data_IF_242696972666
#
_entry.id   IF_242696972666
#
_cell.length_a   1.000
_cell.length_b   1.000
_cell.length_c   1.000
_cell.angle_alpha   90.00
_cell.angle_beta   90.00
_cell.angle_gamma   90.00
#
_symmetry.space_group_name_H-M   'P 1'
#
loop_
_entity.id
_entity.type
_entity.pdbx_description
1 polymer ?
#
# COMPACT_ATOMS: atom_id res chain seq x y z
N UNK A 1 -28.51 21.31 67.99
CA UNK A 1 -27.56 21.23 66.47
C UNK A 1 -26.31 21.04 67.05
N UNK A 2 -25.98 19.68 66.37
CA UNK A 2 -24.38 19.30 67.11
C UNK A 2 -23.70 19.53 65.63
N UNK A 3 -22.49 19.93 65.78
CA UNK A 3 -21.79 20.16 64.12
C UNK A 3 -21.03 18.99 63.94
N UNK A 4 -21.65 19.07 62.80
CA UNK A 4 -20.65 17.22 61.81
C UNK A 4 -19.11 17.78 61.82
N UNK A 5 -18.69 16.53 61.93
CA UNK A 5 -17.36 16.23 61.93
C UNK A 5 -17.25 15.69 60.39
N UNK A 6 -16.41 16.73 59.62
CA UNK A 6 -15.72 16.43 58.11
C UNK A 6 -14.50 15.65 58.78
N UNK A 7 -14.48 14.30 57.82
CA UNK A 7 -13.82 13.50 57.60
C UNK A 7 -12.84 13.64 56.47
N UNK A 8 -11.41 13.62 57.04
CA UNK A 8 -10.40 14.05 55.83
C UNK A 8 -10.36 12.27 55.10
N UNK A 9 -10.05 12.45 53.86
CA UNK A 9 -10.13 11.39 53.23
C UNK A 9 -8.49 11.48 52.53
N UNK A 10 -7.45 10.76 52.80
CA UNK A 10 -6.26 10.79 52.17
C UNK A 10 -6.30 10.46 51.15
N UNK A 11 -5.77 11.44 49.93
CA UNK A 11 -5.39 10.39 48.68
C UNK A 11 -4.05 10.02 48.79
N UNK A 12 -4.02 8.36 48.37
CA UNK A 12 -2.39 7.69 48.03
C UNK A 12 -2.32 8.40 46.47
N UNK A 13 -0.60 9.21 46.96
CA UNK A 13 -0.28 9.48 45.77
C UNK A 13 0.35 8.34 44.99
N UNK A 14 0.07 7.81 43.47
CA UNK A 14 0.76 7.03 43.08
C UNK A 14 2.79 7.16 42.82
N UNK A 15 3.33 5.58 42.83
CA UNK A 15 4.77 5.91 42.64
C UNK A 15 4.70 5.91 40.87
N UNK A 16 5.94 6.84 40.80
CA UNK A 16 6.77 7.01 39.80
C UNK A 16 7.35 5.79 39.09
N UNK A 17 6.56 5.34 37.75
CA UNK A 17 6.70 4.13 36.78
C UNK A 17 8.36 4.79 36.15
N UNK A 18 8.98 4.09 36.54
CA UNK A 18 10.64 4.28 36.11
C UNK A 18 10.33 3.64 34.55
N UNK A 19 11.01 4.86 33.78
CA UNK A 19 10.71 4.15 32.36
C UNK A 19 12.24 3.59 32.05
N UNK A 20 12.58 2.27 31.27
CA UNK A 20 13.75 2.20 30.99
C UNK A 20 14.46 2.70 29.74
N UNK A 21 15.40 2.56 29.37
CA UNK A 21 15.92 3.60 29.15
C UNK A 21 15.72 2.14 27.11
N UNK A 22 15.88 3.04 26.61
CA UNK A 22 15.49 2.73 24.71
C UNK A 22 17.26 2.33 24.15
N UNK A 23 17.21 1.73 24.69
CA UNK A 23 18.94 0.49 24.27
C UNK A 23 18.73 1.01 22.73
N UNK A 24 19.59 1.74 22.02
CA UNK A 24 19.76 2.09 20.78
C UNK A 24 20.20 1.08 20.22
N UNK A 25 19.58 0.70 19.07
CA UNK A 25 20.56 -0.53 17.44
C UNK A 25 21.65 0.31 17.44
N UNK A 26 23.29 -0.63 16.85
CA UNK A 26 23.87 0.46 16.33
C UNK A 26 23.76 0.31 14.61
N UNK A 27 23.78 1.34 14.30
CA UNK A 27 23.48 1.20 12.75
C UNK A 27 24.95 0.98 11.94
N UNK A 28 24.41 0.33 10.97
CA UNK A 28 24.93 -0.49 10.37
C UNK A 28 25.55 0.19 8.81
N UNK A 29 27.20 0.05 8.63
CA UNK A 29 27.90 1.03 8.02
C UNK A 29 27.54 0.90 6.47
N UNK A 30 27.06 2.00 6.10
CA UNK A 30 27.07 1.47 3.92
C UNK A 30 28.13 2.13 4.08
N UNK A 31 29.35 0.93 3.30
CA UNK A 31 30.38 1.61 2.66
C UNK A 31 30.15 1.95 0.87
N UNK A 32 30.73 3.33 0.59
CA UNK A 32 30.22 3.72 -0.59
C UNK A 32 31.93 3.45 -1.16
N UNK A 33 31.20 3.05 -2.03
CA UNK A 33 32.37 3.00 -3.49
C UNK A 33 32.57 3.51 -4.59
N UNK A 34 33.17 4.09 -4.89
CA UNK A 34 33.50 5.30 -6.50
C UNK A 34 32.99 4.81 -7.50
N UNK A 35 32.53 5.55 -8.41
CA UNK A 35 32.48 5.05 -9.99
C UNK A 35 34.20 4.93 -10.22
N UNK A 36 34.60 4.25 -11.59
CA UNK A 36 35.21 5.14 -12.58
C UNK A 36 34.21 5.80 -13.82
N UNK A 37 35.11 7.06 -14.33
CA UNK A 37 34.51 7.59 -15.59
C UNK A 37 35.31 6.35 -16.58
N UNK A 38 34.90 6.45 -17.97
CA UNK A 38 34.99 6.38 -19.39
C UNK A 38 34.13 6.87 -20.34
N UNK A 39 34.53 7.45 -21.19
CA UNK A 39 33.54 8.33 -22.29
C UNK A 39 34.74 8.14 -23.32
N UNK A 40 34.52 7.72 -24.36
CA UNK A 40 35.35 8.25 -26.08
C UNK A 40 34.30 9.02 -26.57
N UNK A 41 34.55 10.42 -26.93
CA UNK A 41 34.18 11.13 -27.81
C UNK A 41 34.70 10.52 -29.41
N UNK A 42 33.27 10.31 -29.98
CA UNK A 42 33.29 10.45 -31.62
C UNK A 42 32.53 11.88 -32.35
N UNK A 43 33.53 12.16 -32.90
CA UNK A 43 33.64 13.41 -33.74
C UNK A 43 32.27 13.38 -35.11
N UNK A 44 32.52 14.62 -34.65
CA UNK A 44 31.78 15.60 -35.58
C UNK A 44 32.26 15.11 -36.86
N UNK A 45 31.85 15.23 -38.75
CA UNK A 45 32.23 16.86 -39.42
C UNK A 45 31.02 15.64 -40.18
N UNK A 46 30.70 16.80 -41.77
CA UNK A 46 29.96 17.97 -42.14
C UNK A 46 28.68 17.71 -42.98
N UNK A 47 27.82 18.73 -43.51
CA UNK A 47 27.14 18.45 -45.00
C UNK A 47 27.53 18.58 -45.83
N UNK A 48 26.32 17.69 -46.40
CA UNK A 48 26.65 17.51 -48.21
C UNK A 48 25.42 17.81 -48.77
N UNK A 49 24.80 18.83 -49.31
CA UNK A 49 23.69 19.23 -50.09
C UNK A 49 23.11 18.50 -51.05
N UNK A 50 21.87 17.87 -51.11
CA UNK A 50 21.25 17.35 -52.43
C UNK A 50 19.95 18.09 -52.93
N UNK A 51 20.45 19.14 -54.11
CA UNK A 51 19.52 20.22 -54.47
C UNK A 51 18.42 19.09 -55.43
N UNK A 52 16.92 18.72 -55.23
CA UNK A 52 15.94 18.88 -56.21
C UNK A 52 15.04 19.94 -56.63
N UNK A 53 15.51 20.25 -57.75
CA UNK A 53 14.29 21.49 -58.33
C UNK A 53 13.05 21.12 -58.51
N UNK A 54 12.30 22.24 -58.47
CA UNK A 54 10.61 22.50 -58.47
C UNK A 54 9.52 22.33 -59.34
N UNK A 55 8.47 21.84 -59.54
CA UNK A 55 7.58 21.97 -59.69
C UNK A 55 7.16 21.50 -60.91
N UNK A 56 6.10 20.85 -61.03
CA UNK A 56 4.27 21.65 -61.00
C UNK A 56 3.39 20.49 -60.14
N UNK A 57 2.37 21.67 -59.75
CA UNK A 57 0.73 21.17 -59.82
C UNK A 57 -0.39 20.18 -60.48
N UNK A 58 -0.46 19.32 -59.80
CA UNK A 58 -1.64 19.12 -59.81
C UNK A 58 -2.65 17.92 -59.11
N UNK A 59 -4.14 18.61 -58.23
CA UNK A 59 -4.85 18.32 -57.08
C UNK A 59 -5.42 16.60 -58.03
N UNK A 60 -5.15 15.82 -56.38
CA UNK A 60 -7.10 15.32 -56.08
C UNK A 60 -6.39 14.72 -54.62
N UNK A 61 -7.54 15.02 -53.77
CA UNK A 61 -7.75 14.65 -52.76
C UNK A 61 -8.44 13.26 -51.83
N UNK A 62 -7.60 12.87 -51.11
CA UNK A 62 -8.05 12.12 -50.01
C UNK A 62 -6.98 11.94 -48.75
N UNK A 63 -7.36 12.35 -47.94
CA UNK A 63 -6.39 11.67 -46.73
C UNK A 63 -6.62 10.91 -46.20
N UNK A 64 -6.12 9.65 -46.12
CA UNK A 64 -5.94 9.07 -45.45
C UNK A 64 -5.70 9.24 -43.83
N UNK A 65 -6.22 8.38 -42.42
CA UNK A 65 -6.47 8.55 -41.18
C UNK A 65 -4.66 9.07 -41.06
N UNK A 66 -4.38 9.75 -40.91
CA UNK A 66 -2.96 10.13 -40.06
C UNK A 66 -3.39 9.30 -38.64
N UNK A 67 -3.38 8.14 -38.49
CA UNK A 67 -2.88 8.24 -36.89
C UNK A 67 -1.29 9.07 -36.38
N UNK A 68 -2.40 10.42 -35.84
CA UNK A 68 -1.39 10.80 -34.95
C UNK A 68 -0.66 9.81 -33.98
N UNK A 69 0.58 9.95 -33.94
CA UNK A 69 1.46 9.31 -32.71
C UNK A 69 0.61 10.04 -31.89
N UNK A 70 -0.22 8.77 -30.79
CA UNK A 70 -0.48 9.12 -29.39
C UNK A 70 0.23 10.04 -28.56
N UNK A 71 -0.37 11.27 -27.98
CA UNK A 71 0.46 12.36 -27.19
C UNK A 71 1.37 11.51 -26.37
N UNK A 72 2.62 11.60 -26.55
CA UNK A 72 3.67 11.22 -24.82
C UNK A 72 3.12 11.87 -23.49
N UNK A 73 2.53 11.26 -23.00
CA UNK A 73 1.58 10.95 -21.96
C UNK A 73 3.10 11.31 -20.92
N UNK A 74 4.01 11.80 -20.84
CA UNK A 74 4.97 12.06 -19.79
C UNK A 74 4.86 12.92 -19.51
N UNK A 75 4.53 12.79 -18.08
CA UNK A 75 3.68 14.19 -17.72
C UNK A 75 5.17 15.67 -16.91
N UNK A 76 5.39 16.22 -17.77
CA UNK A 76 5.89 17.12 -17.36
C UNK A 76 4.93 17.85 -16.35
N UNK A 77 5.97 18.20 -15.17
CA UNK A 77 5.64 18.34 -13.64
C UNK A 77 4.52 19.43 -13.83
N UNK A 78 3.10 19.25 -13.36
CA UNK A 78 2.04 20.24 -13.45
C UNK A 78 2.14 21.20 -11.94
N UNK A 79 1.98 22.15 -12.14
CA UNK A 79 1.98 22.90 -10.72
C UNK A 79 0.97 23.95 -10.96
N UNK A 80 -0.53 23.86 -10.81
CA UNK A 80 -1.36 24.71 -10.90
C UNK A 80 -2.64 24.44 -9.81
N UNK A 81 -3.16 25.60 -9.44
CA UNK A 81 -4.19 25.98 -7.96
C UNK A 81 -4.71 24.62 -7.54
N UNK A 82 -5.68 23.95 -9.04
CA UNK A 82 -6.22 23.09 -8.78
C UNK A 82 -5.71 21.45 -9.11
N UNK A 83 -4.44 21.38 -9.69
CA UNK A 83 -4.11 20.30 -10.54
C UNK A 83 -2.36 20.89 -10.24
N UNK A 84 -2.10 19.07 -9.43
CA UNK A 84 -0.53 19.10 -9.43
C UNK A 84 0.14 17.50 -9.63
N UNK A 85 1.15 17.36 -10.62
CA UNK A 85 1.55 16.41 -10.79
C UNK A 85 2.46 16.29 -11.13
N UNK A 86 3.49 15.25 -10.06
CA UNK A 86 4.87 15.39 -9.73
C UNK A 86 4.94 13.82 -9.19
N UNK A 87 6.34 13.05 -9.40
CA UNK A 87 6.92 12.27 -9.26
C UNK A 87 6.02 10.63 -9.12
N UNK A 88 4.90 10.60 -10.16
CA UNK A 88 4.04 9.53 -10.64
C UNK A 88 2.75 10.46 -9.60
N UNK A 89 2.46 10.92 -8.76
CA UNK A 89 1.62 11.45 -8.17
C UNK A 89 0.59 12.73 -9.11
N UNK A 90 -0.75 12.16 -9.15
CA UNK A 90 -1.45 13.94 -9.90
C UNK A 90 -2.52 14.00 -8.53
N UNK A 91 -2.60 15.05 -7.95
CA UNK A 91 -3.70 15.54 -6.96
C UNK A 91 -4.71 16.70 -8.23
N UNK A 92 -5.76 15.76 -7.83
CA UNK A 92 -6.46 17.06 -8.30
C UNK A 92 -7.95 17.57 -7.32
N UNK A 93 -7.79 18.64 -7.19
CA UNK A 93 -9.02 19.57 -6.29
C UNK A 93 -10.39 19.17 -7.10
N UNK A 94 -11.14 18.94 -6.93
CA UNK A 94 -12.53 18.78 -7.55
C UNK A 94 -13.61 18.82 -6.42
N UNK A 95 -15.18 19.52 -7.42
CA UNK A 95 -15.75 19.58 -6.38
C UNK A 95 -16.19 18.08 -5.51
N UNK A 96 -16.61 18.20 -4.60
CA UNK A 96 -17.66 16.67 -3.44
C UNK A 96 -18.94 17.15 -4.05
N UNK A 97 -19.43 15.87 -4.81
CA UNK A 97 -21.05 15.89 -4.45
C UNK A 97 -22.15 15.61 -3.35
N UNK A 98 -20.94 14.60 -2.48
CA UNK A 98 -21.49 14.00 -1.30
C UNK A 98 -21.56 15.34 -0.38
N UNK A 99 -20.60 16.32 -0.26
CA UNK A 99 -20.63 17.55 0.62
C UNK A 99 -20.58 18.42 -0.56
N UNK A 100 -21.38 20.16 0.61
CA UNK A 100 -21.28 21.52 0.24
C UNK A 100 -19.97 21.93 0.36
N UNK A 101 -18.50 21.69 -0.54
CA UNK A 101 -17.24 21.29 -0.24
C UNK A 101 -16.50 20.91 -1.50
N UNK A 102 -15.28 20.84 -1.62
CA UNK A 102 -14.26 20.78 -2.34
C UNK A 102 -13.49 18.97 -1.51
N UNK A 103 -13.52 18.47 -2.71
CA UNK A 103 -12.41 17.19 -2.18
C UNK A 103 -11.37 17.63 -2.88
N UNK A 104 -10.13 16.51 -2.40
CA UNK A 104 -8.53 16.31 -3.12
C UNK A 104 -9.32 14.69 -3.86
N UNK A 105 -8.68 14.58 -4.89
CA UNK A 105 -8.53 13.11 -5.40
C UNK A 105 -6.47 12.69 -5.81
N UNK A 106 -6.29 12.06 -5.12
CA UNK A 106 -4.88 11.57 -5.18
C UNK A 106 -4.69 10.32 -6.19
N UNK A 107 -4.44 10.58 -6.67
CA UNK A 107 -4.10 9.56 -8.26
C UNK A 107 -2.64 8.98 -8.33
N UNK A 108 -2.03 7.98 -8.38
CA UNK A 108 -1.02 7.30 -8.40
C UNK A 108 -1.17 6.78 -10.08
N UNK A 109 0.07 7.14 -10.68
CA UNK A 109 0.40 6.90 -12.55
C UNK A 109 0.48 5.30 -12.47
N UNK A 110 -0.21 4.55 -13.44
CA UNK A 110 -0.84 3.28 -13.44
C UNK A 110 -1.92 2.95 -12.76
N UNK A 111 -2.26 3.43 -11.50
CA UNK A 111 -3.32 2.96 -11.55
C UNK A 111 -4.71 3.57 -11.97
N UNK A 112 -5.98 2.95 -12.12
CA UNK A 112 -6.87 3.22 -12.94
C UNK A 112 -7.86 3.98 -11.70
N UNK A 113 -7.80 3.58 -10.12
CA UNK A 113 -8.65 4.15 -8.99
C UNK A 113 -8.11 5.05 -8.60
N UNK A 114 -8.32 5.99 -8.19
CA UNK A 114 -7.70 6.81 -7.16
C UNK A 114 -6.73 6.63 -5.46
N UNK A 115 -6.17 6.40 -4.90
CA UNK A 115 -5.41 5.95 -4.31
C UNK A 115 -6.25 6.73 -3.26
N UNK A 116 -6.65 7.92 -3.03
CA UNK A 116 -7.25 8.45 -1.64
C UNK A 116 -8.23 9.79 -2.21
N UNK A 117 -9.44 9.81 -2.00
CA UNK A 117 -10.41 10.80 -2.28
C UNK A 117 -10.57 11.29 -0.66
N UNK A 118 -10.28 12.41 -0.44
CA UNK A 118 -10.51 12.91 1.27
C UNK A 118 -11.13 14.43 0.78
N UNK A 119 -11.54 15.40 1.66
CA UNK A 119 -11.98 16.65 1.95
C UNK A 119 -11.07 17.28 1.97
N UNK A 120 -11.35 18.29 0.71
CA UNK A 120 -10.59 19.16 0.96
C UNK A 120 -11.09 21.10 1.37
N UNK A 121 -9.82 21.26 2.00
CA UNK A 121 -10.68 22.75 2.50
C UNK A 121 -10.54 24.08 1.66
N UNK A 122 -12.24 24.43 1.98
CA UNK A 122 -12.50 25.67 1.08
C UNK A 122 -11.72 26.42 1.02
N UNK A 123 -10.83 27.37 0.53
CA UNK A 123 -10.12 28.30 0.46
C UNK A 123 -10.70 29.86 1.12
N UNK A 124 -9.37 30.88 1.77
CA UNK A 124 -10.02 31.88 2.76
C UNK A 124 -11.11 32.61 1.89
N UNK A 125 -11.51 32.34 0.60
CA UNK A 125 -12.58 33.60 -0.31
C UNK A 125 -13.78 32.80 -0.38
N UNK A 126 -14.07 31.28 0.50
CA UNK A 126 -15.32 30.84 0.16
C UNK A 126 -15.92 30.55 -0.90
N UNK A 127 -15.32 30.28 -1.90
CA UNK A 127 -15.71 29.99 -3.29
C UNK A 127 -14.90 29.39 -3.92
N UNK A 128 -13.53 29.50 -3.63
CA UNK A 128 -12.12 28.85 -4.32
C UNK A 128 -11.42 27.84 -3.06
N UNK A 129 -11.08 26.67 -3.63
CA UNK A 129 -10.37 25.72 -2.97
C UNK A 129 -9.29 26.66 -2.58
N UNK A 130 -8.79 26.31 -1.61
CA UNK A 130 -7.57 26.48 -1.34
C UNK A 130 -6.41 26.07 -2.09
N UNK A 131 -5.63 27.12 -2.64
CA UNK A 131 -4.77 26.50 -3.46
C UNK A 131 -3.91 25.51 -3.36
N UNK A 132 -3.86 24.61 -4.34
CA UNK A 132 -2.96 23.28 -3.62
C UNK A 132 -1.27 23.84 -4.15
N UNK A 133 -0.72 23.74 -2.70
CA UNK A 133 0.56 24.42 -2.41
C UNK A 133 1.78 23.00 -2.63
N UNK A 134 3.07 22.82 -2.55
CA UNK A 134 4.00 21.79 -2.43
C UNK A 134 3.71 21.02 -1.23
N UNK A 135 3.52 21.94 0.10
CA UNK A 135 3.69 21.74 1.00
C UNK A 135 2.57 20.88 1.64
N UNK A 136 1.34 20.99 0.55
CA UNK A 136 0.26 20.47 0.96
C UNK A 136 -0.09 18.97 0.34
N UNK A 137 0.86 19.50 -1.11
CA UNK A 137 0.74 18.39 -2.24
C UNK A 137 1.75 16.80 -1.36
N UNK A 138 2.81 17.39 -1.15
CA UNK A 138 3.66 16.25 -0.30
C UNK A 138 3.05 15.80 0.72
N UNK A 139 2.44 16.59 1.60
CA UNK A 139 1.39 15.87 2.57
C UNK A 139 0.60 14.88 2.00
N UNK A 140 -0.48 15.16 0.99
CA UNK A 140 -0.93 13.95 0.67
C UNK A 140 -0.68 13.17 -0.33
N UNK A 141 0.61 12.89 -1.08
CA UNK A 141 1.49 12.25 -1.29
C UNK A 141 1.72 10.84 -0.08
N UNK A 142 2.35 11.56 1.12
CA UNK A 142 2.54 10.60 1.67
C UNK A 142 0.82 9.89 2.27
N UNK A 143 -0.13 10.57 2.65
CA UNK A 143 -1.02 9.85 3.14
C UNK A 143 -1.65 8.89 2.10
N UNK A 144 -1.58 8.87 0.77
CA UNK A 144 -2.02 8.11 -0.33
C UNK A 144 -0.75 6.72 -0.04
N UNK A 145 0.32 7.71 -0.02
CA UNK A 145 0.81 6.26 -0.03
C UNK A 145 0.98 5.18 0.89
N UNK A 146 0.97 5.86 2.37
CA UNK A 146 0.12 5.12 3.11
C UNK A 146 -0.93 4.10 3.40
N UNK A 147 -2.19 4.90 2.50
CA UNK A 147 -3.46 4.13 2.12
C UNK A 147 -2.84 2.80 1.64
N UNK A 148 -2.47 3.12 0.41
CA UNK A 148 -1.90 2.23 -0.60
C UNK A 148 -1.22 0.71 -0.03
N UNK A 149 -0.18 1.21 1.05
CA UNK A 149 0.64 0.50 1.94
C UNK A 149 -0.58 -0.49 2.74
N UNK A 150 -0.93 0.65 3.47
CA UNK A 150 -1.81 -0.21 4.49
C UNK A 150 -3.41 -1.26 3.59
N UNK A 151 -3.29 -0.44 2.44
CA UNK A 151 -4.14 -1.43 1.62
C UNK A 151 -3.83 -2.45 1.28
N UNK A 152 -2.68 -2.75 0.79
CA UNK A 152 -1.63 -3.94 0.59
C UNK A 152 -1.47 -4.61 1.77
N UNK A 153 -1.10 -4.48 2.53
CA UNK A 153 -1.07 -4.82 4.30
C UNK A 153 -2.42 -5.61 4.40
N UNK A 154 -3.43 -4.57 4.62
CA UNK A 154 -4.74 -5.52 4.77
C UNK A 154 -5.06 -6.45 3.73
N UNK A 155 -4.73 -6.54 2.83
CA UNK A 155 -4.87 -7.43 1.82
C UNK A 155 -4.36 -8.53 1.83
N UNK A 156 -3.18 -8.67 2.57
CA UNK A 156 -1.93 -9.55 2.72
C UNK A 156 -2.34 -10.33 4.05
N UNK A 157 -2.73 -9.49 5.37
CA UNK A 157 -3.08 -10.40 6.85
C UNK A 157 -4.41 -10.72 6.26
N UNK A 158 -5.34 -10.44 5.29
CA UNK A 158 -6.23 -11.34 4.98
C UNK A 158 -5.92 -12.65 4.30
N UNK A 159 -5.03 -12.97 3.51
CA UNK A 159 -4.67 -14.05 2.74
C UNK A 159 -3.64 -14.53 4.10
N UNK A 160 -2.88 -14.12 5.14
CA UNK A 160 -1.77 -14.94 5.67
C UNK A 160 -2.52 -14.45 6.86
N UNK A 161 -2.97 -15.43 7.69
CA UNK A 161 -3.28 -15.49 8.92
C UNK A 161 -2.23 -16.12 9.80
N UNK A 162 -2.05 -15.88 10.72
CA UNK A 162 -0.99 -16.85 12.05
C UNK A 162 -1.77 -16.51 13.51
N UNK A 163 -1.99 -17.88 14.19
CA UNK A 163 -2.48 -18.13 15.08
C UNK A 163 -1.41 -18.60 16.33
N UNK A 164 -0.33 -18.18 17.53
CA UNK A 164 -0.17 -18.90 18.33
C UNK A 164 -1.28 -19.44 19.55
N UNK A 165 -1.35 -20.84 19.44
CA UNK A 165 -2.05 -21.66 20.66
C UNK A 165 -1.26 -22.61 20.81
N UNK A 166 -1.66 -22.78 22.68
CA UNK A 166 -0.97 -23.73 23.24
C UNK A 166 -2.20 -25.23 22.90
N UNK A 167 -1.42 -26.32 22.75
CA UNK A 167 -2.13 -27.39 23.05
C UNK A 167 -1.04 -28.81 23.19
N UNK A 168 -1.37 -29.72 24.07
CA UNK A 168 -0.71 -30.90 23.71
C UNK A 168 0.93 -30.08 25.02
N UNK A 169 0.54 -29.54 25.79
CA UNK A 169 1.66 -28.90 26.96
C UNK A 169 2.62 -28.38 25.99
N UNK A 170 2.41 -27.97 24.86
CA UNK A 170 3.37 -26.94 23.77
C UNK A 170 3.09 -25.90 23.61
N UNK A 171 3.88 -25.21 23.05
CA UNK A 171 2.92 -23.87 22.26
C UNK A 171 3.28 -24.22 20.27
N UNK A 172 2.16 -23.90 20.14
CA UNK A 172 2.16 -23.88 18.27
C UNK A 172 1.83 -22.84 17.70
N UNK A 173 2.79 -22.40 16.68
CA UNK A 173 2.71 -21.40 15.44
C UNK A 173 1.52 -21.71 14.87
N UNK A 174 0.76 -21.27 14.38
CA UNK A 174 -0.59 -21.82 13.50
C UNK A 174 -1.01 -21.45 11.90
N UNK A 175 -0.06 -21.50 10.68
CA UNK A 175 -0.75 -20.42 9.98
C UNK A 175 -1.28 -20.82 8.87
N UNK A 176 -2.32 -19.98 8.08
CA UNK A 176 -3.16 -19.84 7.05
C UNK A 176 -2.83 -18.94 6.41
N UNK A 177 -1.85 -19.97 4.98
CA UNK A 177 -1.96 -19.50 3.82
C UNK A 177 -3.09 -18.96 2.28
N UNK A 178 -3.53 -18.04 2.19
CA UNK A 178 -4.99 -18.70 1.41
C UNK A 178 -4.35 -18.21 -0.30
N UNK A 179 -4.22 -18.88 -0.94
CA UNK A 179 -3.92 -18.54 -2.20
C UNK A 179 -4.99 -18.11 -3.36
N UNK A 180 -5.05 -16.82 -3.77
CA UNK A 180 -6.31 -16.38 -4.59
C UNK A 180 -6.36 -16.80 -6.23
N UNK A 181 -6.27 -17.92 -6.65
CA UNK A 181 -6.26 -18.45 -7.63
C UNK A 181 -7.63 -18.28 -8.46
N UNK A 182 -7.60 -18.06 -9.64
CA UNK A 182 -8.92 -18.20 -10.43
C UNK A 182 -9.34 -19.24 -10.56
N UNK A 183 -8.72 -20.22 -11.25
CA UNK A 183 -9.16 -21.49 -11.03
C UNK A 183 -9.42 -22.77 -9.43
N UNK A 184 -8.44 -22.55 -9.10
CA UNK A 184 -8.83 -23.28 -7.59
C UNK A 184 -7.99 -22.79 -6.62
N UNK A 185 -9.08 -22.04 -5.69
CA UNK A 185 -8.42 -21.59 -4.61
C UNK A 185 -8.68 -22.24 -3.63
N UNK A 186 -7.08 -22.32 -3.11
CA UNK A 186 -7.56 -23.25 -1.78
C UNK A 186 -6.20 -22.33 -0.50
N UNK A 187 -6.28 -23.00 0.38
CA UNK A 187 -5.56 -22.35 1.55
C UNK A 187 -4.76 -23.43 2.37
N UNK A 188 -3.34 -23.76 2.68
CA UNK A 188 -2.30 -23.60 3.08
C UNK A 188 -3.13 -23.94 4.79
N UNK A 189 -2.46 -24.48 5.85
CA UNK A 189 -2.65 -24.40 7.03
C UNK A 189 -1.52 -25.43 7.41
N UNK A 190 -0.34 -24.48 8.00
CA UNK A 190 1.13 -25.47 8.74
C UNK A 190 1.07 -25.17 9.95
N UNK A 191 1.53 -26.07 10.34
CA UNK A 191 1.95 -25.93 12.09
C UNK A 191 3.02 -25.81 12.60
N UNK A 192 3.53 -24.37 13.31
CA UNK A 192 5.00 -24.79 13.60
C UNK A 192 5.34 -25.10 15.19
N UNK A 193 6.70 -25.71 15.95
CA UNK A 193 6.81 -25.79 17.19
C UNK A 193 7.23 -24.48 17.66
N UNK A 194 7.36 -24.94 18.72
CA UNK A 194 8.24 -24.15 19.96
C UNK A 194 9.70 -23.37 19.03
N UNK A 195 10.58 -24.71 18.18
CA UNK A 195 11.49 -24.48 18.10
C UNK A 195 11.26 -24.03 16.38
N UNK A 196 10.34 -23.44 15.89
CA UNK A 196 9.58 -22.93 14.86
C UNK A 196 10.05 -23.39 13.64
N UNK A 197 10.17 -25.01 13.85
CA UNK A 197 9.96 -26.53 12.61
C UNK A 197 8.35 -26.26 12.23
N UNK A 198 8.69 -26.23 10.99
CA UNK A 198 7.22 -27.10 10.53
C UNK A 198 7.20 -28.67 10.83
N UNK A 199 6.13 -28.88 11.40
CA UNK A 199 5.55 -30.05 11.92
C UNK A 199 4.60 -30.79 10.90
N UNK A 200 3.80 -30.26 10.30
CA UNK A 200 2.24 -30.62 9.73
C UNK A 200 2.40 -29.47 8.41
N UNK A 201 1.56 -29.52 7.28
CA UNK A 201 1.01 -29.12 6.43
C UNK A 201 -0.11 -29.63 5.92
N UNK A 202 -1.49 -28.92 5.70
CA UNK A 202 -2.70 -29.40 5.40
C UNK A 202 -3.23 -28.31 4.33
N UNK A 203 -4.19 -28.89 3.37
CA UNK A 203 -4.69 -27.82 2.44
C UNK A 203 -5.93 -28.25 2.31
N UNK A 204 -6.77 -26.77 3.12
CA UNK A 204 -7.94 -26.78 3.53
C UNK A 204 -8.75 -25.70 2.34
N UNK A 205 -9.91 -25.57 2.66
CA UNK A 205 -11.04 -24.64 1.95
C UNK A 205 -10.47 -23.27 2.59
N UNK A 206 -10.28 -22.28 1.24
CA UNK A 206 -10.51 -20.52 1.42
C UNK A 206 -10.93 -20.04 2.20
N UNK A 207 -12.15 -20.46 2.38
CA UNK A 207 -13.19 -20.23 3.85
C UNK A 207 -13.04 -20.56 5.05
N UNK A 208 -11.31 -21.56 5.16
CA UNK A 208 -11.48 -22.13 6.19
C UNK A 208 -10.98 -20.62 7.54
N UNK A 209 -11.91 -20.90 8.78
CA UNK A 209 -11.65 -19.37 9.96
C UNK A 209 -10.73 -20.61 10.74
N UNK A 210 -9.41 -19.97 10.69
CA UNK A 210 -8.37 -20.43 11.82
C UNK A 210 -8.71 -19.27 13.17
N UNK A 211 -9.05 -19.78 14.34
CA UNK A 211 -9.12 -19.70 15.70
C UNK A 211 -8.72 -20.41 16.42
N UNK A 212 -8.58 -20.36 18.20
CA UNK A 212 -8.06 -20.94 18.40
C UNK A 212 -8.54 -22.25 18.64
N UNK A 213 -9.94 -22.81 19.13
CA UNK A 213 -11.00 -23.69 18.50
C UNK A 213 -10.51 -24.61 17.57
N UNK A 214 -10.67 -24.17 16.40
CA UNK A 214 -10.22 -24.78 15.13
C UNK A 214 -8.59 -25.29 14.94
N UNK A 215 -7.67 -24.68 15.44
CA UNK A 215 -5.86 -24.91 15.30
C UNK A 215 -5.93 -25.87 16.93
N UNK A 216 -6.68 -25.84 17.92
CA UNK A 216 -6.36 -26.84 18.97
C UNK A 216 -7.37 -28.30 18.74
N UNK A 217 -7.88 -28.25 17.83
CA UNK A 217 -8.76 -29.25 17.66
C UNK A 217 -7.93 -29.81 16.30
N UNK A 218 -7.10 -28.88 15.97
CA UNK A 218 -5.97 -29.81 14.38
C UNK A 218 -5.31 -30.55 15.17
N UNK A 219 -4.70 -29.72 16.01
CA UNK A 219 -3.47 -30.07 16.87
C UNK A 219 -3.95 -31.18 17.17
N UNK A 220 -4.53 -31.35 18.10
CA UNK A 220 -4.98 -32.56 19.11
C UNK A 220 -5.29 -33.78 18.29
N UNK A 221 -6.18 -33.69 17.03
CA UNK A 221 -6.40 -34.65 15.97
C UNK A 221 -5.19 -35.31 15.11
N UNK A 222 -4.13 -34.52 15.55
CA UNK A 222 -3.02 -35.12 15.13
C UNK A 222 -2.51 -34.71 13.21
N UNK A 223 -3.06 -33.39 13.66
CA UNK A 223 -3.07 -32.82 12.68
C UNK A 223 -3.87 -33.14 10.84
N UNK A 224 -4.38 -34.38 11.41
CA UNK A 224 -5.27 -34.75 10.73
C UNK A 224 -6.65 -33.24 9.33
N UNK A 225 -6.95 -33.63 8.30
CA UNK A 225 -7.11 -32.24 7.54
C UNK A 225 -8.83 -32.10 7.97
N UNK A 226 -8.96 -31.22 8.94
CA UNK A 226 -10.10 -30.12 9.39
C UNK A 226 -11.21 -30.19 8.00
N UNK A 227 -12.40 -31.46 8.78
CA UNK A 227 -14.01 -31.26 7.90
C UNK A 227 -13.31 -32.47 6.50
N UNK A 228 -12.42 -33.47 6.80
CA UNK A 228 -12.06 -34.03 5.82
C UNK A 228 -13.08 -35.54 6.43
N UNK A 229 -14.44 -35.65 5.59
CA UNK A 229 -14.66 -36.99 5.73
C UNK A 229 -14.24 -37.62 5.16
N UNK A 230 -13.69 -38.97 5.55
CA UNK A 230 -12.73 -39.77 5.45
C UNK A 230 -13.19 -40.49 3.94
N UNK A 231 -12.38 -40.91 2.97
CA UNK A 231 -12.46 -41.42 1.72
C UNK A 231 -13.57 -43.45 2.02
N UNK A 232 -13.91 -43.10 2.51
CA UNK A 232 -14.63 -45.11 3.38
C UNK A 232 -16.07 -45.43 3.82
N UNK A 233 -17.05 -44.28 3.38
CA UNK A 233 -18.63 -44.41 3.54
C UNK A 233 -19.36 -45.07 2.57
N UNK A 234 -19.04 -45.79 1.95
CA UNK A 234 -20.33 -46.22 1.44
C UNK A 234 -19.59 -47.37 0.53
#
# INVERSE_FOLDING_TARGET
MTHDQMTLFAVPTAPTESQPARQALPRRAVRTRSAPDDAPQAALLPLQLIPHEATPAMTDNEPLPSIAPAPDDTPDAIRSDRLWQLDGWTARVIKNEDDDGWAVEMLKDGEAEPALVGPWTMGRDKKNPKPLDQAAFNTLVKTATEVLQRHAQQAHAMLHKSLTVFALDAQWDVRLDITPDEYEPFATLSAYDEAGDEVAQVRVAPDFRLNTTSATAWIVSGFARPGGRGPFDD
#
